data_IF_263516605872
#
_entry.id   IF_263516605872
#
_cell.length_a   1.000
_cell.length_b   1.000
_cell.length_c   1.000
_cell.angle_alpha   90.00
_cell.angle_beta   90.00
_cell.angle_gamma   90.00
#
_symmetry.space_group_name_H-M   'P 1'
#
loop_
_entity.id
_entity.type
_entity.pdbx_description
1 polymer ?
#
# COMPACT_ATOMS: atom_id res chain seq x y z
N UNK A 1 -17.38 -22.98 7.72
CA UNK A 1 -18.24 -24.40 8.30
C UNK A 1 -18.07 -25.11 6.88
N UNK A 2 -17.09 -26.19 7.49
CA UNK A 2 -16.69 -27.30 6.35
C UNK A 2 -17.55 -28.31 5.93
N UNK A 3 -19.06 -27.99 5.66
CA UNK A 3 -19.68 -29.42 4.89
C UNK A 3 -19.21 -29.80 3.98
N UNK A 4 -20.09 -31.61 4.71
CA UNK A 4 -19.20 -32.50 3.55
C UNK A 4 -19.45 -32.50 2.37
N UNK A 5 -18.67 -32.92 1.24
CA UNK A 5 -18.95 -32.66 -0.10
C UNK A 5 -20.20 -33.58 -0.60
N UNK A 6 -21.90 -33.08 -1.23
CA UNK A 6 -22.89 -33.67 -1.48
C UNK A 6 -22.39 -33.58 -3.13
N UNK A 7 -22.01 -34.38 -3.68
CA UNK A 7 -22.19 -34.36 -5.30
C UNK A 7 -23.48 -34.60 -5.51
N UNK A 8 -24.35 -33.48 -6.72
CA UNK A 8 -25.28 -33.78 -6.85
C UNK A 8 -25.40 -34.59 -8.10
N UNK A 9 -26.18 -35.83 -8.35
CA UNK A 9 -25.81 -36.89 -9.78
C UNK A 9 -25.69 -35.82 -10.97
N UNK A 10 -26.27 -34.48 -11.11
CA UNK A 10 -26.11 -33.89 -12.52
C UNK A 10 -23.99 -33.06 -12.36
N UNK A 11 -23.25 -33.35 -11.17
CA UNK A 11 -22.33 -33.24 -11.45
C UNK A 11 -21.89 -31.58 -10.62
N UNK A 12 -22.88 -30.96 -9.85
CA UNK A 12 -22.88 -29.77 -9.25
C UNK A 12 -22.42 -30.11 -7.92
N UNK A 13 -21.18 -29.41 -7.56
CA UNK A 13 -20.42 -29.22 -5.70
C UNK A 13 -20.74 -27.85 -5.00
N UNK A 14 -20.63 -28.38 -3.62
CA UNK A 14 -20.56 -26.75 -2.72
C UNK A 14 -19.83 -26.34 -3.46
N UNK A 15 -18.19 -26.93 -3.74
CA UNK A 15 -17.12 -26.08 -3.89
C UNK A 15 -17.31 -25.33 -5.53
N UNK A 16 -18.18 -25.82 -6.55
CA UNK A 16 -18.44 -24.86 -7.78
C UNK A 16 -19.88 -24.48 -7.72
N UNK A 17 -20.27 -24.13 -6.52
CA UNK A 17 -21.48 -22.97 -6.82
C UNK A 17 -20.87 -21.93 -5.93
N UNK A 18 -19.91 -21.98 -5.20
CA UNK A 18 -19.08 -20.95 -4.47
C UNK A 18 -18.35 -20.45 -5.18
N UNK A 19 -17.75 -20.84 -6.45
CA UNK A 19 -17.04 -20.36 -6.87
C UNK A 19 -17.76 -19.71 -8.10
N UNK A 20 -18.51 -20.54 -8.70
CA UNK A 20 -19.95 -19.69 -9.50
C UNK A 20 -20.06 -18.33 -8.64
N UNK A 21 -20.52 -18.20 -7.44
CA UNK A 21 -21.24 -16.98 -6.80
C UNK A 21 -20.40 -16.30 -6.86
N UNK A 22 -18.58 -16.40 -6.31
CA UNK A 22 -17.98 -15.40 -6.11
C UNK A 22 -17.39 -14.84 -7.77
N UNK A 23 -17.45 -15.65 -8.69
CA UNK A 23 -17.07 -15.36 -10.10
C UNK A 23 -18.59 -14.47 -10.15
N UNK A 24 -19.53 -14.34 -10.75
CA UNK A 24 -20.86 -13.55 -10.82
C UNK A 24 -20.61 -12.46 -9.98
N UNK A 25 -20.03 -12.75 -8.55
CA UNK A 25 -20.54 -11.31 -7.69
C UNK A 25 -19.52 -10.39 -7.92
N UNK A 26 -18.09 -10.79 -8.87
CA UNK A 26 -16.84 -10.04 -9.26
C UNK A 26 -17.44 -9.40 -10.34
N UNK A 27 -17.89 -10.23 -11.69
CA UNK A 27 -18.13 -9.85 -12.73
C UNK A 27 -19.14 -9.44 -13.73
N UNK A 28 -20.63 -9.54 -12.35
CA UNK A 28 -21.89 -9.06 -12.65
C UNK A 28 -22.56 -10.18 -13.99
N UNK A 29 -21.99 -10.46 -14.81
CA UNK A 29 -22.65 -11.61 -16.09
C UNK A 29 -21.58 -12.02 -16.79
N UNK A 30 -21.67 -13.73 -16.58
CA UNK A 30 -20.63 -14.24 -17.19
C UNK A 30 -20.88 -15.44 -18.08
N UNK A 31 -20.18 -16.14 -19.06
CA UNK A 31 -20.69 -17.16 -19.56
C UNK A 31 -20.47 -18.75 -18.38
N UNK A 32 -20.65 -19.82 -18.80
CA UNK A 32 -19.48 -20.75 -17.88
C UNK A 32 -18.25 -21.42 -18.15
N UNK A 33 -17.88 -20.89 -19.49
CA UNK A 33 -16.26 -20.94 -19.71
C UNK A 33 -15.45 -19.62 -19.14
N UNK A 34 -16.14 -18.31 -19.21
CA UNK A 34 -15.41 -17.44 -18.42
C UNK A 34 -15.34 -18.05 -16.73
N UNK A 35 -16.27 -18.31 -16.18
CA UNK A 35 -16.04 -18.65 -15.00
C UNK A 35 -15.26 -19.90 -14.41
N UNK A 36 -15.70 -21.11 -15.77
CA UNK A 36 -14.57 -22.36 -15.35
C UNK A 36 -13.24 -21.25 -15.38
N UNK A 37 -12.52 -20.96 -16.52
CA UNK A 37 -11.45 -20.23 -16.59
C UNK A 37 -10.93 -19.22 -15.42
N UNK A 38 -11.80 -19.09 -14.68
CA UNK A 38 -10.95 -17.92 -13.58
C UNK A 38 -11.20 -18.42 -12.34
N UNK A 39 -12.43 -19.95 -11.94
CA UNK A 39 -12.00 -20.49 -10.91
C UNK A 39 -11.22 -22.03 -11.09
N UNK A 40 -11.22 -22.54 -12.25
CA UNK A 40 -10.45 -23.81 -12.38
C UNK A 40 -9.93 -24.11 -13.58
N UNK A 41 -8.18 -22.91 -13.78
CA UNK A 41 -8.37 -23.25 -15.38
C UNK A 41 -7.93 -24.35 -15.47
N UNK A 42 -7.41 -25.44 -14.77
CA UNK A 42 -6.82 -26.64 -15.38
C UNK A 42 -7.61 -27.38 -15.89
N UNK A 43 -9.06 -26.97 -15.92
CA UNK A 43 -10.32 -27.65 -17.18
C UNK A 43 -9.81 -27.58 -18.78
N UNK A 44 -9.53 -26.37 -18.59
CA UNK A 44 -8.93 -25.71 -19.85
C UNK A 44 -8.14 -26.52 -20.90
N UNK A 45 -6.96 -27.75 -20.03
CA UNK A 45 -6.78 -28.36 -20.41
C UNK A 45 -6.70 -30.17 -20.65
N UNK A 46 -7.75 -30.52 -20.25
CA UNK A 46 -8.76 -31.21 -20.23
C UNK A 46 -9.21 -31.34 -21.39
N UNK A 47 -9.70 -33.12 -21.56
CA UNK A 47 -10.94 -33.82 -22.77
C UNK A 47 -10.35 -33.28 -24.19
N UNK A 48 -8.91 -32.67 -24.19
CA UNK A 48 -8.29 -32.14 -25.50
C UNK A 48 -8.65 -33.25 -26.74
N UNK A 49 -8.62 -34.63 -26.19
CA UNK A 49 -8.60 -35.68 -27.42
C UNK A 49 -10.75 -35.77 -27.94
N UNK A 50 -11.08 -34.50 -27.33
CA UNK A 50 -12.44 -34.84 -28.15
C UNK A 50 -12.28 -33.84 -29.69
N UNK A 51 -13.28 -34.95 -30.56
CA UNK A 51 -12.94 -34.39 -32.08
C UNK A 51 -12.90 -32.60 -32.37
N UNK A 52 -13.88 -31.73 -31.97
CA UNK A 52 -14.07 -30.70 -31.83
C UNK A 52 -13.91 -29.39 -31.33
N UNK A 53 -13.46 -28.42 -31.44
CA UNK A 53 -13.32 -27.16 -30.23
C UNK A 53 -14.55 -27.14 -29.20
N UNK A 54 -16.17 -27.49 -30.16
CA UNK A 54 -17.16 -27.39 -29.75
C UNK A 54 -17.56 -28.22 -28.16
N UNK A 55 -17.52 -29.09 -28.56
CA UNK A 55 -16.97 -30.85 -27.93
C UNK A 55 -16.53 -30.67 -26.55
N UNK A 56 -14.94 -29.96 -26.81
CA UNK A 56 -14.12 -29.77 -25.98
C UNK A 56 -14.48 -28.89 -24.53
N UNK A 57 -15.24 -27.69 -25.65
CA UNK A 57 -15.79 -26.78 -24.67
C UNK A 57 -17.03 -27.25 -23.71
N UNK A 58 -18.00 -27.91 -24.34
CA UNK A 58 -19.25 -28.49 -24.03
C UNK A 58 -18.63 -29.43 -22.46
N UNK A 59 -17.62 -30.36 -23.02
CA UNK A 59 -17.11 -30.98 -21.59
C UNK A 59 -16.47 -30.53 -20.57
N UNK A 60 -15.40 -29.23 -21.04
CA UNK A 60 -14.85 -28.64 -19.69
C UNK A 60 -15.62 -27.78 -19.28
N UNK A 61 -16.77 -27.64 -19.77
CA UNK A 61 -17.68 -26.40 -18.93
C UNK A 61 -19.43 -27.27 -18.33
N UNK A 62 -19.28 -28.32 -18.53
CA UNK A 62 -19.77 -29.14 -18.00
C UNK A 62 -20.50 -29.01 -16.39
N UNK A 63 -19.44 -29.07 -15.59
CA UNK A 63 -19.44 -28.98 -14.26
C UNK A 63 -19.81 -27.59 -13.71
N UNK A 64 -19.58 -26.26 -14.29
CA UNK A 64 -19.79 -25.18 -13.69
C UNK A 64 -21.50 -24.73 -14.78
N UNK A 65 -21.79 -24.83 -16.03
CA UNK A 65 -23.19 -25.17 -16.12
C UNK A 65 -24.39 -25.99 -15.22
N UNK A 66 -23.92 -27.01 -15.06
CA UNK A 66 -24.56 -27.50 -13.82
C UNK A 66 -24.75 -26.79 -12.54
N UNK A 67 -23.33 -26.57 -11.95
CA UNK A 67 -23.74 -25.41 -10.82
C UNK A 67 -24.57 -24.55 -10.84
N UNK A 68 -24.38 -23.68 -11.59
CA UNK A 68 -24.90 -22.58 -12.25
C UNK A 68 -26.73 -22.79 -12.41
N UNK A 69 -27.05 -24.25 -12.86
CA UNK A 69 -27.79 -24.76 -13.33
C UNK A 69 -29.09 -24.64 -11.93
N UNK A 70 -28.02 -25.18 -10.52
CA UNK A 70 -28.59 -25.85 -9.65
C UNK A 70 -28.78 -24.52 -8.86
N UNK A 71 -27.45 -23.09 -8.55
CA UNK A 71 -27.94 -22.18 -8.37
C UNK A 71 -29.91 -21.50 -8.73
N UNK A 72 -29.84 -21.48 -9.99
CA UNK A 72 -31.07 -21.23 -10.54
C UNK A 72 -32.23 -21.14 -10.20
N UNK A 73 -32.13 -23.02 -9.48
CA UNK A 73 -32.94 -24.02 -9.44
C UNK A 73 -33.35 -23.13 -7.90
N UNK A 74 -32.32 -22.61 -7.02
CA UNK A 74 -32.35 -21.82 -5.54
C UNK A 74 -33.09 -20.45 -5.80
N UNK A 75 -33.24 -20.07 -6.73
CA UNK A 75 -33.50 -18.78 -6.84
C UNK A 75 -32.59 -17.53 -6.44
N UNK A 76 -30.66 -17.68 -6.69
CA UNK A 76 -29.53 -17.05 -6.66
C UNK A 76 -29.28 -16.74 -7.49
N UNK A 77 -29.39 -17.41 -8.87
CA UNK A 77 -29.09 -17.08 -10.28
C UNK A 77 -29.78 -17.09 -11.41
N UNK A 78 -30.39 -16.06 -12.56
CA UNK A 78 -30.94 -16.31 -13.31
C UNK A 78 -30.43 -16.15 -15.00
N UNK A 79 -30.95 -16.21 -15.84
CA UNK A 79 -30.49 -16.51 -17.49
C UNK A 79 -30.16 -14.61 -17.96
N UNK A 80 -29.27 -14.39 -18.35
CA UNK A 80 -28.44 -13.40 -18.84
C UNK A 80 -28.52 -12.51 -20.16
N UNK A 81 -29.32 -14.13 -21.09
CA UNK A 81 -29.75 -13.88 -22.61
C UNK A 81 -28.06 -14.97 -22.87
N UNK A 82 -27.90 -14.47 -24.37
CA UNK A 82 -26.93 -15.07 -24.94
C UNK A 82 -25.47 -14.60 -25.72
N UNK A 83 -24.66 -14.45 -25.47
CA UNK A 83 -23.72 -13.77 -26.57
C UNK A 83 -23.95 -13.79 -28.27
N UNK A 84 -23.23 -12.89 -28.86
CA UNK A 84 -23.03 -13.21 -30.45
C UNK A 84 -22.52 -14.79 -30.86
N UNK A 85 -22.03 -15.21 -30.22
CA UNK A 85 -21.55 -16.82 -30.62
C UNK A 85 -22.41 -17.54 -29.98
N UNK A 86 -23.46 -17.73 -29.51
CA UNK A 86 -24.80 -18.28 -29.29
C UNK A 86 -24.75 -18.54 -27.28
N UNK A 87 -23.26 -18.31 -26.85
CA UNK A 87 -23.40 -18.57 -25.44
C UNK A 87 -23.85 -18.38 -24.35
N UNK A 88 -24.69 -19.15 -23.69
CA UNK A 88 -25.37 -18.75 -22.61
C UNK A 88 -24.47 -18.35 -21.30
N UNK A 89 -25.31 -16.70 -20.85
CA UNK A 89 -24.70 -15.83 -19.72
C UNK A 89 -25.21 -15.83 -19.22
N UNK A 90 -25.03 -15.57 -17.57
CA UNK A 90 -24.99 -15.85 -16.39
C UNK A 90 -25.45 -14.72 -15.26
N UNK A 91 -26.10 -14.17 -14.44
CA UNK A 91 -26.22 -13.19 -13.65
C UNK A 91 -27.19 -14.02 -12.05
N UNK A 92 -26.32 -13.27 -11.49
CA UNK A 92 -26.69 -13.53 -9.65
C UNK A 92 -27.96 -12.67 -9.43
N UNK A 93 -29.20 -13.14 -9.16
CA UNK A 93 -30.66 -12.48 -8.03
C UNK A 93 -29.85 -11.38 -6.95
N UNK A 94 -30.60 -10.72 -6.54
CA UNK A 94 -30.39 -10.09 -5.08
C UNK A 94 -29.87 -11.05 -3.90
N UNK A 95 -30.47 -12.11 -3.94
CA UNK A 95 -29.99 -13.13 -2.56
C UNK A 95 -29.19 -13.53 -2.92
N UNK A 96 -28.81 -13.87 -4.69
CA UNK A 96 -27.68 -14.51 -5.05
C UNK A 96 -26.50 -13.31 -4.81
N UNK A 97 -26.56 -12.44 -5.34
CA UNK A 97 -25.18 -11.41 -4.63
C UNK A 97 -24.80 -11.23 -3.07
N UNK A 98 -26.20 -11.61 -2.28
CA UNK A 98 -25.90 -11.53 -0.73
C UNK A 98 -24.96 -12.74 -0.39
N UNK A 99 -25.16 -13.86 -1.53
CA UNK A 99 -24.74 -15.47 -0.85
C UNK A 99 -23.04 -14.75 -1.50
N UNK A 100 -22.86 -14.27 -2.83
CA UNK A 100 -21.42 -13.91 -3.36
C UNK A 100 -21.07 -13.01 -2.16
N UNK A 101 -21.48 -12.17 -1.16
CA UNK A 101 -21.06 -11.13 -0.86
C UNK A 101 -20.44 -12.30 0.36
N UNK A 102 -20.98 -12.85 0.81
CA UNK A 102 -19.96 -13.58 2.35
C UNK A 102 -19.24 -14.65 1.83
N UNK A 103 -18.86 -15.03 0.59
CA UNK A 103 -18.67 -15.76 0.07
C UNK A 103 -16.68 -14.88 -0.55
N UNK A 104 -17.10 -13.68 -0.49
CA UNK A 104 -16.24 -12.90 -1.15
C UNK A 104 -15.42 -11.86 0.30
N UNK A 105 -16.33 -11.76 1.48
CA UNK A 105 -16.04 -11.37 2.68
C UNK A 105 -16.20 -9.97 2.32
N UNK A 106 -17.07 -9.55 1.14
CA UNK A 106 -17.45 -8.05 0.79
C UNK A 106 -18.86 -7.41 1.28
N UNK A 107 -18.75 -6.61 2.05
CA UNK A 107 -20.41 -6.09 2.17
C UNK A 107 -20.87 -5.70 0.66
N UNK A 108 -22.31 -5.56 0.88
CA UNK A 108 -23.18 -5.48 -0.39
C UNK A 108 -22.83 -4.27 -0.83
N UNK A 109 -22.55 -2.98 -0.29
CA UNK A 109 -22.89 -1.53 -1.20
C UNK A 109 -21.28 -1.41 -2.06
N UNK A 110 -20.76 -2.68 -1.64
CA UNK A 110 -18.80 -2.63 -2.20
C UNK A 110 -19.01 -4.02 -3.60
N UNK A 111 -20.28 -4.60 -3.14
CA UNK A 111 -20.36 -5.45 -5.03
C UNK A 111 -20.89 -4.83 -5.64
N UNK A 112 -21.28 -3.47 -5.76
CA UNK A 112 -22.06 -2.76 -6.80
C UNK A 112 -23.41 -3.40 -7.66
N UNK A 113 -24.15 -2.68 -8.19
CA UNK A 113 -25.63 -2.87 -8.39
C UNK A 113 -25.98 -4.19 -9.53
N UNK A 114 -26.91 -4.86 -9.31
CA UNK A 114 -27.50 -6.22 -10.34
C UNK A 114 -27.17 -5.09 -11.91
N UNK A 115 -26.85 -6.18 -12.71
CA UNK A 115 -26.56 -6.07 -14.21
C UNK A 115 -28.17 -5.59 -14.50
N UNK A 116 -27.85 -4.62 -15.29
CA UNK A 116 -29.33 -4.42 -16.77
C UNK A 116 -29.46 -5.78 -17.27
N UNK A 117 -30.57 -6.36 -17.61
CA UNK A 117 -30.39 -7.32 -18.19
C UNK A 117 -29.15 -7.01 -19.76
N UNK A 118 -28.91 -8.03 -20.25
CA UNK A 118 -28.28 -7.85 -21.40
C UNK A 118 -29.61 -8.59 -22.46
N UNK A 119 -29.78 -8.14 -23.40
CA UNK A 119 -31.43 -7.74 -24.21
C UNK A 119 -30.77 -9.00 -25.30
N UNK A 120 -31.29 -9.34 -26.03
CA UNK A 120 -31.01 -10.69 -27.03
C UNK A 120 -29.80 -10.54 -27.93
N UNK A 121 -29.02 -9.46 -27.84
CA UNK A 121 -27.76 -9.25 -28.54
C UNK A 121 -26.72 -8.42 -27.56
N UNK A 122 -27.34 -7.96 -26.17
CA UNK A 122 -26.34 -6.88 -25.31
C UNK A 122 -25.18 -7.30 -24.50
N UNK A 123 -24.56 -8.19 -24.70
CA UNK A 123 -23.68 -8.88 -23.78
C UNK A 123 -21.81 -8.38 -24.40
N UNK A 124 -21.77 -7.70 -25.30
CA UNK A 124 -20.29 -8.04 -26.03
C UNK A 124 -19.52 -7.24 -24.99
N UNK A 125 -20.05 -6.48 -24.76
CA UNK A 125 -19.05 -4.93 -23.90
C UNK A 125 -18.14 -6.04 -22.62
N UNK A 126 -19.45 -6.11 -21.83
CA UNK A 126 -19.35 -6.92 -20.26
C UNK A 126 -18.35 -8.58 -21.03
N UNK A 127 -18.52 -8.75 -21.74
CA UNK A 127 -17.88 -10.06 -22.29
C UNK A 127 -16.27 -9.76 -22.25
N UNK A 128 -15.98 -8.35 -23.01
CA UNK A 128 -14.86 -7.73 -23.18
C UNK A 128 -14.27 -6.97 -21.69
N UNK A 129 -15.18 -6.89 -20.76
CA UNK A 129 -14.40 -6.70 -19.50
C UNK A 129 -14.26 -8.06 -18.83
N UNK A 130 -14.93 -9.11 -18.76
CA UNK A 130 -14.63 -10.07 -18.32
C UNK A 130 -13.17 -10.77 -19.27
N UNK A 131 -12.99 -10.88 -20.14
CA UNK A 131 -11.94 -11.21 -20.76
C UNK A 131 -10.48 -9.98 -20.42
N UNK A 132 -10.99 -9.03 -20.50
CA UNK A 132 -9.72 -8.11 -19.43
C UNK A 132 -9.30 -8.46 -17.98
N UNK A 133 -10.38 -9.02 -17.31
CA UNK A 133 -9.71 -9.31 -15.99
C UNK A 133 -9.11 -10.54 -16.22
N UNK A 134 -9.34 -11.47 -16.84
CA UNK A 134 -8.96 -12.87 -17.02
C UNK A 134 -7.30 -12.79 -17.72
N UNK A 135 -7.23 -11.94 -18.89
CA UNK A 135 -6.17 -11.35 -18.76
C UNK A 135 -5.16 -10.76 -18.31
N UNK A 136 -5.84 -10.16 -16.88
CA UNK A 136 -4.73 -9.40 -15.59
C UNK A 136 -4.48 -10.47 -14.86
N UNK A 137 -5.56 -11.40 -14.69
CA UNK A 137 -5.14 -12.42 -13.68
C UNK A 137 -4.40 -13.42 -13.73
N UNK A 138 -4.42 -14.04 -14.85
CA UNK A 138 -3.80 -15.05 -16.01
C UNK A 138 -4.01 -16.48 -14.78
N UNK A 139 -5.12 -16.74 -14.77
CA UNK A 139 -5.26 -17.84 -13.80
C UNK A 139 -4.52 -19.19 -14.29
N UNK A 140 -3.39 -19.60 -12.99
CA UNK A 140 -2.83 -20.86 -13.49
C UNK A 140 -3.39 -22.14 -12.99
N UNK A 141 -3.17 -23.28 -14.30
CA UNK A 141 -3.48 -24.30 -14.01
C UNK A 141 -2.73 -25.12 -12.85
N UNK A 142 -3.69 -26.09 -12.12
CA UNK A 142 -3.47 -27.14 -11.16
C UNK A 142 -2.52 -27.75 -12.34
N UNK A 143 -1.26 -28.04 -12.16
CA UNK A 143 -0.25 -29.17 -12.39
C UNK A 143 -0.83 -30.64 -12.17
N UNK A 144 -1.32 -31.08 -11.24
CA UNK A 144 -1.12 -32.17 -10.70
C UNK A 144 -2.89 -32.80 -11.34
N UNK A 145 -3.52 -32.17 -11.34
CA UNK A 145 -4.75 -32.02 -11.88
C UNK A 145 -5.16 -32.87 -13.45
N UNK A 146 -3.66 -32.43 -14.05
CA UNK A 146 -3.79 -32.52 -15.93
C UNK A 146 -2.80 -33.59 -16.01
N UNK A 147 -1.79 -34.07 -14.72
CA UNK A 147 -1.09 -35.38 -15.20
C UNK A 147 -1.35 -36.64 -15.94
N UNK A 148 -2.89 -36.57 -16.09
CA UNK A 148 -3.17 -37.95 -16.67
C UNK A 148 -3.73 -37.70 -17.85
N UNK A 149 -3.56 -36.33 -18.32
CA UNK A 149 -4.21 -35.94 -19.63
C UNK A 149 -2.86 -36.26 -21.00
N UNK A 150 -3.40 -35.86 -22.02
CA UNK A 150 -2.27 -36.09 -23.04
C UNK A 150 -0.91 -34.92 -22.80
N UNK A 151 0.32 -35.66 -23.63
CA UNK A 151 1.46 -34.90 -23.43
C UNK A 151 1.72 -33.46 -23.56
N UNK A 152 0.85 -33.48 -24.63
CA UNK A 152 0.84 -32.00 -25.73
C UNK A 152 -0.23 -31.05 -24.54
N UNK A 153 -1.17 -31.48 -24.30
CA UNK A 153 -2.39 -30.82 -22.84
C UNK A 153 -1.32 -30.42 -21.79
N UNK A 154 -0.77 -31.34 -21.59
CA UNK A 154 0.09 -31.37 -19.98
C UNK A 154 1.60 -30.63 -20.15
N UNK A 155 1.75 -30.31 -21.64
CA UNK A 155 2.92 -29.43 -21.93
C UNK A 155 2.51 -27.72 -21.95
N UNK A 156 1.60 -27.75 -22.92
CA UNK A 156 0.11 -26.36 -22.85
C UNK A 156 0.59 -26.27 -21.49
N UNK A 157 -0.31 -27.02 -20.35
CA UNK A 157 -0.71 -26.33 -18.84
C UNK A 157 0.41 -25.63 -18.39
N UNK A 158 1.87 -27.15 -18.55
CA UNK A 158 3.27 -26.02 -17.72
C UNK A 158 3.43 -24.84 -18.42
N UNK A 159 3.47 -24.98 -19.75
CA UNK A 159 3.59 -23.79 -20.26
C UNK A 159 2.84 -22.24 -19.51
N UNK A 160 1.58 -22.79 -19.14
CA UNK A 160 0.79 -21.24 -18.69
C UNK A 160 1.14 -21.65 -17.53
N UNK A 161 1.59 -22.58 -16.47
CA UNK A 161 1.93 -22.48 -15.27
C UNK A 161 3.10 -21.69 -15.03
N UNK A 162 3.95 -21.69 -15.79
CA UNK A 162 5.16 -21.46 -16.04
C UNK A 162 5.41 -19.82 -16.44
N UNK A 163 4.70 -19.32 -17.51
CA UNK A 163 4.40 -17.66 -17.64
C UNK A 163 4.58 -17.21 -16.51
N UNK A 164 4.41 -15.60 -16.70
CA UNK A 164 4.85 -14.47 -15.56
C UNK A 164 3.37 -14.47 -15.23
N UNK A 165 3.19 -14.07 -13.48
CA UNK A 165 2.34 -14.12 -13.24
C UNK A 165 1.28 -13.05 -13.60
N UNK A 166 0.31 -13.26 -13.38
CA UNK A 166 -1.01 -12.38 -13.70
C UNK A 166 -0.75 -11.28 -12.13
N UNK A 167 -1.92 -10.44 -11.74
CA UNK A 167 -2.05 -9.30 -10.95
C UNK A 167 -3.04 -9.41 -10.42
N UNK A 168 -2.72 -9.47 -8.79
CA UNK A 168 -4.20 -10.13 -7.89
C UNK A 168 -4.66 -11.54 -7.98
N UNK A 169 -5.82 -11.59 -7.45
CA UNK A 169 -6.89 -12.55 -7.20
C UNK A 169 -8.20 -12.09 -8.00
N UNK A 170 -9.39 -13.14 -8.03
CA UNK A 170 -10.76 -12.79 -8.09
C UNK A 170 -11.03 -11.35 -7.30
N UNK A 171 -10.73 -11.53 -6.28
CA UNK A 171 -11.18 -11.18 -5.34
C UNK A 171 -10.43 -9.64 -4.91
N UNK A 172 -9.08 -9.69 -6.51
CA UNK A 172 -8.82 -8.13 -6.61
C UNK A 172 -9.59 -6.82 -7.13
N UNK A 173 -10.63 -7.36 -7.51
CA UNK A 173 -11.74 -6.94 -8.59
C UNK A 173 -12.45 -6.25 -8.38
N UNK A 174 -13.20 -4.92 -8.66
CA UNK A 174 -14.43 -5.05 -8.99
C UNK A 174 -15.21 -4.56 -10.29
N UNK A 175 -16.44 -4.80 -10.40
CA UNK A 175 -16.45 -4.20 -11.80
C UNK A 175 -18.21 -2.81 -11.52
N UNK A 176 -18.01 -2.40 -12.68
CA UNK A 176 -19.35 -1.23 -12.91
C UNK A 176 -19.77 -0.74 -11.58
N UNK A 177 -18.11 0.11 -11.08
CA UNK A 177 -18.15 0.20 -10.04
C UNK A 177 -18.27 2.34 -10.48
N UNK A 178 -19.33 2.64 -9.36
CA UNK A 178 -19.77 4.15 -9.34
C UNK A 178 -18.21 5.15 -9.05
N UNK A 179 -18.31 6.27 -9.29
CA UNK A 179 -17.64 7.29 -8.78
C UNK A 179 -18.14 8.65 -8.90
N UNK A 180 -18.99 8.81 -7.73
CA UNK A 180 -19.50 10.04 -7.61
C UNK A 180 -19.28 11.05 -7.27
N UNK A 181 -18.96 11.98 -8.32
CA UNK A 181 -18.65 13.55 -8.25
C UNK A 181 -19.30 14.58 -7.37
N UNK A 182 -20.74 13.85 -7.02
CA UNK A 182 -21.77 14.80 -6.44
C UNK A 182 -22.58 13.20 -5.72
N UNK A 183 -23.39 13.59 -4.77
CA UNK A 183 -23.99 12.77 -3.95
C UNK A 183 -23.09 11.82 -3.42
N UNK A 184 -23.68 10.14 -2.75
CA UNK A 184 -22.95 9.53 -1.63
C UNK A 184 -22.33 7.88 -2.70
N UNK A 185 -21.27 7.04 -2.34
CA UNK A 185 -21.07 5.71 -2.84
C UNK A 185 -23.04 5.31 -3.52
N UNK A 186 -23.67 5.36 -2.50
CA UNK A 186 -24.75 4.36 -3.06
C UNK A 186 -25.73 4.95 -3.95
N UNK A 187 -25.76 6.61 -4.04
CA UNK A 187 -26.49 6.99 -4.94
C UNK A 187 -25.81 8.26 -5.31
N UNK A 188 -24.84 7.68 -6.09
CA UNK A 188 -24.48 8.80 -7.14
C UNK A 188 -24.97 9.65 -8.12
N UNK A 189 -24.76 10.79 -7.91
CA UNK A 189 -25.19 11.84 -8.81
C UNK A 189 -24.94 11.99 -10.49
N UNK A 190 -26.33 12.53 -11.19
CA UNK A 190 -25.94 12.25 -12.89
C UNK A 190 -24.30 13.53 -13.02
N UNK A 191 -23.82 12.21 -14.06
CA UNK A 191 -22.70 12.96 -14.55
C UNK A 191 -21.54 12.61 -13.55
N UNK A 192 -21.99 11.75 -12.87
CA UNK A 192 -20.65 10.88 -11.97
C UNK A 192 -20.05 9.67 -13.14
N UNK A 193 -19.05 9.30 -12.86
CA UNK A 193 -18.25 8.35 -14.04
C UNK A 193 -18.63 6.94 -13.18
N UNK A 194 -18.55 5.85 -14.31
CA UNK A 194 -18.45 4.56 -14.19
C UNK A 194 -17.33 3.98 -14.30
N UNK A 195 -16.22 3.20 -14.05
CA UNK A 195 -15.46 2.41 -14.11
C UNK A 195 -15.89 0.89 -14.33
N UNK A 196 -15.23 0.35 -15.80
CA UNK A 196 -16.15 -0.85 -16.01
C UNK A 196 -15.03 -2.24 -14.97
N UNK A 197 -13.98 -1.50 -14.49
CA UNK A 197 -12.95 -2.30 -14.13
C UNK A 197 -12.38 -1.48 -12.48
N UNK A 198 -12.12 -1.98 -11.39
CA UNK A 198 -11.39 -1.30 -10.30
C UNK A 198 -10.53 -2.76 -9.58
N UNK A 199 -9.02 -2.01 -9.74
CA UNK A 199 -7.97 -3.32 -9.02
C UNK A 199 -7.52 -2.77 -8.12
N UNK A 200 -7.41 -3.21 -7.03
CA UNK A 200 -6.67 -3.26 -6.03
C UNK A 200 -6.14 -4.39 -5.35
N UNK A 201 -4.84 -4.54 -5.91
CA UNK A 201 -4.12 -5.39 -5.73
C UNK A 201 -2.18 -5.23 -5.07
N UNK A 202 -2.48 -4.52 -3.57
CA UNK A 202 -1.27 -4.17 -3.16
C UNK A 202 -0.25 -5.11 -2.57
N UNK A 203 -0.50 -6.34 -2.32
CA UNK A 203 0.48 -7.50 -2.68
C UNK A 203 0.88 -7.90 -3.92
N UNK A 204 1.06 -6.96 -4.64
CA UNK A 204 1.50 -7.43 -6.38
C UNK A 204 1.83 -6.06 -6.64
N UNK A 205 2.13 -5.11 -5.82
CA UNK A 205 2.92 -3.61 -5.57
C UNK A 205 1.44 -2.83 -6.16
N UNK A 206 0.42 -3.27 -6.91
CA UNK A 206 -0.49 -2.47 -7.82
C UNK A 206 -0.97 -1.47 -7.32
N UNK A 207 -0.82 -0.32 -7.24
CA UNK A 207 -1.66 0.99 -6.44
C UNK A 207 -3.27 1.00 -6.93
N UNK A 208 -4.36 1.46 -6.41
CA UNK A 208 -5.37 1.82 -7.18
C UNK A 208 -5.78 1.99 -8.44
N UNK A 209 -6.10 0.95 -9.14
CA UNK A 209 -5.84 0.93 -10.82
C UNK A 209 -6.93 0.87 -11.27
N UNK A 210 -7.64 1.96 -12.20
CA UNK A 210 -9.14 1.93 -12.42
C UNK A 210 -8.55 1.52 -14.09
N UNK A 211 -9.72 0.73 -14.39
CA UNK A 211 -10.06 0.24 -16.03
C UNK A 211 -11.27 0.68 -16.81
N UNK A 212 -10.96 1.02 -17.84
CA UNK A 212 -11.78 1.41 -18.84
C UNK A 212 -11.57 0.11 -19.99
N UNK A 213 -12.40 -0.33 -20.61
CA UNK A 213 -12.44 -0.85 -21.88
C UNK A 213 -13.63 -0.77 -23.14
N UNK A 214 -13.03 -0.84 -24.19
CA UNK A 214 -13.57 0.02 -25.36
C UNK A 214 -13.30 -1.03 -26.22
N UNK A 215 -14.25 -1.62 -27.31
CA UNK A 215 -14.99 -2.34 -28.44
C UNK A 215 -14.38 -1.92 -29.72
N UNK A 216 -13.89 -0.53 -29.39
CA UNK A 216 -13.30 -0.04 -30.47
C UNK A 216 -14.97 0.73 -31.65
N UNK A 217 -15.80 1.09 -30.36
CA UNK A 217 -16.83 1.26 -31.13
C UNK A 217 -17.49 2.41 -30.51
N UNK A 218 -16.78 2.78 -29.46
CA UNK A 218 -16.99 4.32 -29.33
C UNK A 218 -15.81 5.35 -29.65
N UNK A 219 -16.53 6.93 -30.06
CA UNK A 219 -15.34 8.07 -30.39
C UNK A 219 -14.44 8.20 -29.29
N UNK A 220 -13.25 7.91 -29.96
CA UNK A 220 -11.98 8.74 -29.30
C UNK A 220 -12.77 10.33 -28.20
N UNK A 221 -13.37 11.01 -28.94
CA UNK A 221 -14.07 12.28 -28.17
C UNK A 221 -14.80 11.82 -26.71
N UNK A 222 -15.71 11.05 -27.03
CA UNK A 222 -17.13 9.83 -25.64
C UNK A 222 -15.84 9.75 -25.01
N UNK A 223 -14.50 8.82 -25.00
CA UNK A 223 -13.45 8.39 -24.43
C UNK A 223 -13.12 9.40 -23.81
N UNK A 224 -12.00 10.41 -24.38
CA UNK A 224 -11.77 11.38 -23.51
C UNK A 224 -12.64 11.84 -22.57
N UNK A 225 -13.86 12.24 -22.97
CA UNK A 225 -14.56 13.12 -21.97
C UNK A 225 -14.74 12.36 -20.57
N UNK A 226 -14.34 10.76 -20.50
CA UNK A 226 -14.80 10.12 -19.57
C UNK A 226 -13.49 10.76 -18.32
N UNK A 227 -12.72 11.22 -18.86
CA UNK A 227 -10.90 11.30 -18.17
C UNK A 227 -11.66 13.07 -17.18
N UNK A 228 -12.51 13.76 -17.55
CA UNK A 228 -13.21 14.71 -17.23
C UNK A 228 -13.71 14.89 -15.97
N UNK A 229 -14.73 13.46 -15.77
CA UNK A 229 -15.28 12.82 -15.12
C UNK A 229 -14.05 12.17 -13.82
N UNK A 230 -13.42 11.40 -14.30
CA UNK A 230 -12.10 11.12 -13.24
C UNK A 230 -11.28 12.14 -12.42
N UNK A 231 -11.30 12.89 -13.65
CA UNK A 231 -10.30 13.87 -12.68
C UNK A 231 -11.05 14.74 -11.54
N UNK A 232 -12.31 15.08 -12.19
CA UNK A 232 -13.38 15.86 -11.08
C UNK A 232 -13.70 14.67 -10.10
N UNK A 233 -13.75 13.17 -10.17
CA UNK A 233 -14.06 12.42 -9.10
C UNK A 233 -12.47 12.38 -8.20
N UNK A 234 -11.00 12.19 -8.48
CA UNK A 234 -10.42 12.46 -8.23
C UNK A 234 -10.19 13.63 -7.29
N UNK A 235 -10.36 14.88 -7.42
CA UNK A 235 -10.56 16.08 -6.48
C UNK A 235 -11.47 16.35 -5.77
N UNK A 236 -12.55 15.11 -5.94
CA UNK A 236 -13.60 15.59 -4.93
C UNK A 236 -12.85 15.02 -3.50
N UNK A 237 -13.39 15.85 -2.44
CA UNK A 237 -12.93 16.23 -0.95
C UNK A 237 -13.90 15.18 -0.21
N UNK A 238 -13.57 14.73 1.21
CA UNK A 238 -14.54 14.40 2.13
C UNK A 238 -14.34 14.57 3.07
N UNK A 239 -14.76 15.27 4.31
CA UNK A 239 -14.06 15.19 6.02
C UNK A 239 -14.41 13.88 6.14
N UNK A 240 -12.96 13.61 6.61
CA UNK A 240 -13.21 12.30 7.53
C UNK A 240 -13.53 12.19 9.20
N UNK A 241 -13.35 11.46 9.91
CA UNK A 241 -14.12 10.98 11.16
C UNK A 241 -13.30 12.17 12.05
N UNK A 242 -12.62 12.58 11.91
CA UNK A 242 -11.53 13.57 12.45
C UNK A 242 -11.31 15.17 11.26
N UNK A 243 -11.89 15.14 10.94
CA UNK A 243 -12.41 16.37 10.51
C UNK A 243 -11.72 16.69 9.13
N UNK A 244 -10.56 16.24 9.08
CA UNK A 244 -9.70 16.23 7.98
C UNK A 244 -10.28 15.45 6.33
N UNK A 245 -10.01 17.16 5.64
CA UNK A 245 -10.41 16.60 4.36
C UNK A 245 -9.36 15.69 3.73
N UNK A 246 -9.85 14.60 3.31
CA UNK A 246 -9.25 13.72 2.07
C UNK A 246 -10.37 13.58 0.85
N UNK A 247 -9.10 12.99 -0.05
CA UNK A 247 -9.69 12.67 -1.76
C UNK A 247 -10.72 11.44 -1.04
N UNK A 248 -12.00 11.81 -1.64
CA UNK A 248 -13.22 11.00 -1.33
C UNK A 248 -12.79 9.55 -1.42
N UNK A 249 -11.57 8.68 -3.14
CA UNK A 249 -11.34 7.79 -3.73
C UNK A 249 -11.05 7.29 -2.12
N UNK A 250 -9.77 7.56 -1.54
CA UNK A 250 -9.06 7.64 0.17
C UNK A 250 -10.06 6.89 0.87
N UNK A 251 -11.45 7.06 0.84
CA UNK A 251 -12.71 6.43 2.02
C UNK A 251 -12.84 5.14 1.83
N UNK A 252 -12.61 5.08 0.22
CA UNK A 252 -13.30 3.85 -0.10
C UNK A 252 -11.99 2.35 -0.07
N UNK A 253 -10.68 3.66 -0.43
CA UNK A 253 -9.54 2.12 -1.37
C UNK A 253 -8.17 3.13 -0.53
N UNK A 254 -7.64 1.74 0.39
CA UNK A 254 -6.30 2.18 0.79
C UNK A 254 -5.67 2.63 -0.54
N UNK A 255 -4.61 3.53 -0.17
CA UNK A 255 -3.70 3.97 -1.00
C UNK A 255 -2.67 4.79 -0.26
N UNK A 256 -1.25 4.26 -0.21
CA UNK A 256 -0.07 4.97 0.13
C UNK A 256 -0.42 6.54 0.22
N UNK A 257 0.21 7.00 1.56
CA UNK A 257 0.15 8.71 1.97
C UNK A 257 1.16 9.01 0.49
N UNK A 258 0.65 10.20 -0.03
CA UNK A 258 1.15 10.86 -0.84
C UNK A 258 2.13 11.54 -0.15
N UNK A 259 3.63 10.91 -1.11
CA UNK A 259 5.06 11.90 -0.70
C UNK A 259 4.65 13.55 -0.69
N UNK A 260 5.45 14.18 0.12
CA UNK A 260 5.33 15.65 0.37
C UNK A 260 5.31 16.23 -1.31
N UNK A 261 6.22 15.60 -2.15
CA UNK A 261 6.83 16.20 -3.58
C UNK A 261 5.41 15.85 -4.60
N UNK A 262 4.86 15.01 -4.70
CA UNK A 262 3.52 14.27 -6.01
C UNK A 262 2.40 14.09 -5.27
N UNK A 263 1.24 14.91 -5.14
CA UNK A 263 -0.32 14.55 -5.46
C UNK A 263 -0.87 13.48 -6.70
N UNK A 264 0.09 12.01 -7.07
CA UNK A 264 -0.37 11.45 -8.38
C UNK A 264 -1.76 11.49 -8.34
N UNK A 265 -2.72 11.18 -9.22
CA UNK A 265 -4.38 10.42 -9.30
C UNK A 265 -4.11 9.51 -9.78
N UNK A 266 -4.88 8.60 -9.44
CA UNK A 266 -4.75 6.80 -9.38
C UNK A 266 -4.71 6.93 -11.01
N UNK A 267 -3.65 5.86 -11.22
CA UNK A 267 -3.58 5.52 -12.97
C UNK A 267 -5.21 4.51 -13.59
N UNK A 268 -5.54 4.87 -14.93
CA UNK A 268 -5.96 4.65 -15.41
C UNK A 268 -5.65 3.91 -16.89
N UNK A 269 -6.12 2.63 -16.96
CA UNK A 269 -5.71 1.52 -18.27
C UNK A 269 -6.80 1.58 -19.11
N UNK A 270 -6.97 2.09 -20.49
CA UNK A 270 -7.87 1.82 -21.20
C UNK A 270 -7.31 0.59 -22.21
N UNK A 271 -8.02 -0.52 -22.20
CA UNK A 271 -8.39 -1.51 -22.91
C UNK A 271 -8.59 -1.58 -24.33
N UNK A 272 -8.65 -1.34 -25.36
CA UNK A 272 -9.18 -1.41 -26.32
C UNK A 272 -8.78 -3.07 -27.09
N UNK A 273 -10.38 -3.83 -28.14
CA UNK A 273 -10.67 -4.65 -28.21
C UNK A 273 -11.03 -4.29 -29.38
N UNK A 274 -10.44 -4.57 -30.56
CA UNK A 274 -10.99 -4.61 -32.57
C UNK A 274 -11.73 -5.40 -32.73
N UNK A 275 -13.42 -5.28 -32.00
CA UNK A 275 -14.65 -5.81 -32.47
C UNK A 275 -15.03 -4.59 -33.60
N UNK A 276 -14.64 -3.55 -32.72
CA UNK A 276 -15.40 -2.29 -33.59
C UNK A 276 -14.32 -1.95 -34.93
N UNK A 277 -15.92 -1.21 -35.67
CA UNK A 277 -14.95 -0.77 -37.06
C UNK A 277 -13.57 0.60 -37.08
N UNK A 278 -13.71 0.84 -35.23
CA UNK A 278 -12.12 1.84 -35.68
C UNK A 278 -11.15 1.09 -35.03
N UNK A 279 -10.10 1.60 -35.80
CA UNK A 279 -8.67 1.18 -35.26
C UNK A 279 -8.26 1.18 -34.07
N UNK A 280 -8.36 0.18 -33.24
CA UNK A 280 -7.75 0.51 -31.70
C UNK A 280 -6.34 1.32 -31.75
N UNK A 281 -5.19 1.42 -32.80
CA UNK A 281 -3.91 2.30 -32.47
C UNK A 281 -4.25 3.56 -33.02
N UNK A 282 -5.50 4.05 -34.10
CA UNK A 282 -5.77 5.11 -34.00
C UNK A 282 -6.75 6.05 -32.86
N UNK A 283 -7.49 5.24 -31.89
CA UNK A 283 -8.24 5.31 -31.19
C UNK A 283 -7.41 5.64 -29.87
N UNK A 284 -6.31 4.82 -30.08
CA UNK A 284 -5.59 5.44 -28.56
C UNK A 284 -4.76 6.36 -28.79
N UNK A 285 -4.19 6.93 -30.12
CA UNK A 285 -3.74 8.08 -30.49
C UNK A 285 -4.02 9.28 -30.06
N UNK A 286 -5.40 9.14 -30.53
CA UNK A 286 -6.61 10.39 -30.73
C UNK A 286 -7.10 10.44 -29.41
N UNK A 287 -6.75 9.83 -28.18
CA UNK A 287 -7.07 9.71 -26.97
C UNK A 287 -6.26 10.41 -26.41
N UNK A 288 -5.18 9.61 -26.62
CA UNK A 288 -3.63 10.54 -25.88
C UNK A 288 -3.67 11.65 -26.28
N UNK A 289 -3.73 12.43 -27.54
CA UNK A 289 -3.88 13.87 -27.99
C UNK A 289 -5.19 14.49 -27.37
N UNK A 290 -6.17 13.85 -27.21
CA UNK A 290 -8.01 14.76 -26.74
C UNK A 290 -7.32 14.84 -24.98
N UNK A 291 -6.79 14.46 -24.30
CA UNK A 291 -6.84 13.86 -22.93
C UNK A 291 -5.10 14.10 -22.70
N UNK A 292 -4.58 15.02 -23.31
CA UNK A 292 -3.34 15.81 -22.96
C UNK A 292 -2.91 16.19 -21.81
N UNK A 293 -4.12 17.23 -21.71
CA UNK A 293 -3.99 18.04 -20.56
C UNK A 293 -4.36 17.64 -18.92
N UNK A 294 -4.74 16.23 -19.21
CA UNK A 294 -5.03 14.91 -17.59
C UNK A 294 -3.93 14.37 -17.49
N UNK A 295 -2.87 14.04 -18.63
CA UNK A 295 -1.79 13.04 -18.14
C UNK A 295 -0.25 14.02 -18.57
N UNK A 296 -0.72 15.30 -19.12
CA UNK A 296 1.56 15.54 -19.71
C UNK A 296 1.66 16.05 -18.13
N UNK A 297 2.70 15.49 -17.95
CA UNK A 297 3.55 15.67 -16.69
C UNK A 297 4.91 17.15 -17.24
N UNK A 298 5.43 17.53 -16.21
CA UNK A 298 5.81 19.05 -16.28
C UNK A 298 8.05 18.78 -16.04
N UNK A 299 8.24 18.84 -16.85
CA UNK A 299 9.69 18.26 -16.74
C UNK A 299 10.27 19.25 -15.38
N UNK A 300 10.81 18.74 -14.49
CA UNK A 300 11.46 18.81 -13.23
C UNK A 300 13.40 18.84 -13.49
N UNK A 301 13.72 19.83 -13.57
CA UNK A 301 15.76 19.75 -14.40
C UNK A 301 16.05 19.04 -13.18
N UNK A 302 15.93 19.65 -12.21
CA UNK A 302 16.59 19.05 -10.97
C UNK A 302 16.79 18.04 -10.68
N UNK A 303 15.64 17.24 -10.95
CA UNK A 303 16.00 16.15 -10.77
C UNK A 303 15.69 14.78 -12.19
N UNK A 304 15.45 15.36 -13.13
CA UNK A 304 15.67 14.63 -14.40
C UNK A 304 14.78 14.03 -14.86
N UNK A 305 13.39 14.04 -14.19
CA UNK A 305 12.00 13.47 -14.88
C UNK A 305 10.72 14.24 -14.73
N UNK A 306 9.72 13.92 -15.72
CA UNK A 306 8.57 14.63 -15.23
C UNK A 306 7.71 13.82 -14.13
N UNK A 307 7.52 15.76 -13.47
CA UNK A 307 6.70 15.51 -12.90
C UNK A 307 4.96 15.30 -12.94
N UNK A 308 4.30 14.60 -12.74
CA UNK A 308 3.22 13.95 -12.54
C UNK A 308 1.53 14.39 -11.26
N UNK A 309 2.03 15.44 -10.77
CA UNK A 309 1.71 16.16 -9.78
C UNK A 309 0.30 16.67 -10.29
N UNK A 310 -0.50 15.95 -9.66
CA UNK A 310 -2.81 15.93 -10.17
C UNK A 310 -2.56 15.84 -11.36
N UNK A 311 -1.73 15.20 -11.95
CA UNK A 311 -2.06 14.27 -13.71
C UNK A 311 -2.50 12.75 -12.97
N UNK A 312 -3.66 12.43 -14.31
CA UNK A 312 -3.85 11.22 -14.21
C UNK A 312 -2.75 10.32 -14.93
N UNK A 313 -1.97 9.18 -14.61
CA UNK A 313 -1.38 8.35 -15.29
C UNK A 313 -1.96 7.78 -16.59
N UNK A 314 -2.36 7.58 -17.62
CA UNK A 314 -3.64 6.93 -18.20
C UNK A 314 -2.38 5.97 -19.40
N UNK A 315 -2.80 4.82 -19.16
CA UNK A 315 -2.14 3.42 -20.25
C UNK A 315 -3.53 3.08 -20.70
N UNK A 316 -2.25 2.94 -22.33
CA UNK A 316 -3.27 2.03 -22.95
C UNK A 316 -2.62 0.66 -23.35
N UNK A 317 -3.38 -0.11 -23.89
CA UNK A 317 -2.81 -1.49 -25.09
C UNK A 317 -3.97 -2.49 -25.51
N UNK A 318 -3.75 -3.26 -26.39
CA UNK A 318 -4.81 -3.77 -26.71
C UNK A 318 -5.43 -4.93 -26.01
N UNK A 319 -6.67 -5.68 -26.37
CA UNK A 319 -6.84 -6.84 -25.35
C UNK A 319 -6.00 -8.11 -25.80
N UNK A 320 -5.76 -8.09 -26.84
CA UNK A 320 -4.43 -9.28 -27.62
C UNK A 320 -3.39 -9.10 -26.85
N UNK A 321 -2.50 -8.11 -27.21
CA UNK A 321 -1.23 -7.82 -26.39
C UNK A 321 -1.73 -8.43 -25.17
N UNK A 322 -3.24 -7.93 -24.58
CA UNK A 322 -2.49 -8.15 -22.85
C UNK A 322 -3.17 -9.80 -23.09
N UNK A 323 -3.60 -10.44 -23.77
CA UNK A 323 -3.54 -11.76 -23.67
C UNK A 323 -2.45 -12.53 -23.96
N UNK A 324 -1.84 -12.23 -24.94
CA UNK A 324 -0.65 -12.88 -25.39
C UNK A 324 0.60 -12.62 -24.56
N UNK A 325 0.84 -11.39 -23.82
CA UNK A 325 2.05 -10.86 -23.46
C UNK A 325 1.70 -10.63 -21.82
N UNK A 326 0.39 -11.10 -21.14
CA UNK A 326 0.21 -10.29 -20.05
C UNK A 326 0.73 -9.19 -19.17
N UNK A 327 0.50 -8.77 -18.00
CA UNK A 327 0.62 -7.67 -17.11
C UNK A 327 2.04 -7.32 -16.87
N UNK A 328 2.98 -8.24 -17.38
CA UNK A 328 4.20 -8.29 -17.20
C UNK A 328 5.24 -8.04 -18.83
N UNK A 329 3.92 -8.21 -19.62
CA UNK A 329 4.54 -7.86 -20.90
C UNK A 329 4.83 -6.15 -20.95
N UNK A 330 5.87 -6.09 -22.35
CA UNK A 330 6.25 -4.55 -22.66
C UNK A 330 4.70 -4.14 -24.05
N UNK A 331 3.79 -4.54 -23.51
CA UNK A 331 2.85 -4.33 -24.46
C UNK A 331 1.78 -2.75 -23.85
N UNK A 332 2.37 -2.21 -22.72
CA UNK A 332 1.57 -0.82 -22.31
C UNK A 332 1.97 0.14 -22.54
N UNK A 333 1.34 1.35 -23.53
CA UNK A 333 1.98 2.61 -23.94
C UNK A 333 0.99 3.53 -23.01
N UNK A 334 2.03 4.00 -22.29
CA UNK A 334 1.49 5.37 -21.37
C UNK A 334 1.70 6.63 -22.03
N UNK A 335 0.63 7.11 -22.13
CA UNK A 335 0.49 8.43 -22.75
C UNK A 335 1.71 9.69 -21.87
N UNK A 336 2.23 10.17 -23.44
CA UNK A 336 3.60 11.01 -23.24
C UNK A 336 4.94 10.17 -22.94
N UNK A 337 4.95 8.98 -23.53
CA UNK A 337 6.02 8.17 -23.46
C UNK A 337 6.72 7.41 -25.22
N UNK A 338 7.23 6.77 -25.26
CA UNK A 338 7.77 6.73 -26.45
C UNK A 338 7.77 5.02 -26.75
N UNK A 339 7.77 5.33 -25.97
CA UNK A 339 7.71 3.31 -25.69
C UNK A 339 6.54 2.60 -24.74
N UNK A 340 7.09 1.03 -24.96
CA UNK A 340 6.16 0.21 -24.24
C UNK A 340 7.04 -0.47 -23.27
N UNK A 341 5.55 -0.57 -21.99
CA UNK A 341 6.41 -0.90 -20.50
C UNK A 341 5.43 -2.18 -20.57
N UNK A 342 5.91 -2.94 -19.47
CA UNK A 342 5.30 -3.71 -18.37
C UNK A 342 4.31 -2.69 -17.51
N UNK A 343 3.24 -3.50 -17.05
CA UNK A 343 2.42 -2.65 -16.51
C UNK A 343 2.74 -1.45 -15.55
N UNK A 344 2.60 -1.99 -14.19
CA UNK A 344 3.54 -1.17 -13.31
C UNK A 344 4.92 -0.13 -13.84
N UNK A 345 5.79 -0.84 -14.66
CA UNK A 345 6.41 0.46 -14.84
C UNK A 345 5.90 1.54 -15.86
N UNK A 346 4.80 1.19 -16.39
CA UNK A 346 3.80 1.85 -17.28
C UNK A 346 3.57 3.48 -15.98
N UNK A 347 2.36 2.93 -15.20
CA UNK A 347 2.31 3.65 -13.92
C UNK A 347 3.10 3.62 -13.44
N UNK A 348 3.86 3.51 -13.11
CA UNK A 348 5.42 4.17 -12.17
C UNK A 348 6.02 5.49 -12.56
N UNK A 349 6.95 6.20 -11.76
CA UNK A 349 8.14 7.25 -11.85
C UNK A 349 9.30 6.42 -11.66
N UNK A 350 9.64 5.60 -12.41
CA UNK A 350 11.10 4.95 -12.04
C UNK A 350 12.21 6.21 -12.06
N UNK A 351 12.73 7.03 -12.94
CA UNK A 351 13.23 8.48 -12.98
C UNK A 351 12.82 9.13 -11.08
N UNK A 352 11.91 9.41 -10.85
CA UNK A 352 11.33 10.32 -10.08
C UNK A 352 11.60 9.08 -8.45
N UNK A 353 11.64 8.30 -8.47
CA UNK A 353 11.85 7.15 -7.79
C UNK A 353 13.42 6.99 -7.26
N UNK A 354 13.99 7.07 -8.49
CA UNK A 354 15.64 7.22 -8.21
C UNK A 354 15.76 8.54 -7.60
N UNK A 355 15.55 9.66 -8.02
CA UNK A 355 16.00 10.87 -7.75
C UNK A 355 15.54 10.75 -6.31
N UNK A 356 14.57 10.18 -5.80
CA UNK A 356 14.12 10.56 -4.53
C UNK A 356 14.86 9.51 -3.53
N UNK A 357 15.23 8.73 -4.25
CA UNK A 357 16.12 7.60 -3.32
C UNK A 357 17.33 8.22 -3.18
N UNK A 358 18.00 8.83 -4.26
CA UNK A 358 19.59 9.58 -4.11
C UNK A 358 19.26 10.43 -3.15
N UNK A 359 18.28 11.41 -2.97
CA UNK A 359 17.91 12.73 -1.76
C UNK A 359 17.92 11.83 -0.65
N UNK A 360 17.13 10.85 -0.05
CA UNK A 360 17.27 10.54 1.23
C UNK A 360 18.27 9.32 1.74
N UNK A 361 19.24 9.75 0.66
CA UNK A 361 20.62 8.88 1.12
C UNK A 361 21.40 9.80 1.42
N UNK A 362 21.26 11.07 0.60
CA UNK A 362 22.56 12.05 0.60
C UNK A 362 21.80 12.91 1.85
N UNK A 363 20.48 13.12 2.62
CA UNK A 363 20.58 13.07 4.05
C UNK A 363 20.53 12.34 4.91
N UNK A 364 20.75 11.40 5.04
CA UNK A 364 21.35 10.06 5.75
C UNK A 364 22.55 10.21 5.93
N UNK A 365 23.24 10.80 5.02
CA UNK A 365 24.60 10.87 5.04
C UNK A 365 24.99 12.43 5.46
N UNK A 366 24.33 13.06 5.71
CA UNK A 366 24.74 14.99 5.84
C UNK A 366 23.99 14.18 7.68
N UNK A 367 23.10 13.80 7.72
CA UNK A 367 22.84 13.42 9.32
C UNK A 367 24.32 12.82 10.06
N UNK A 368 24.68 11.67 9.42
CA UNK A 368 25.74 10.84 10.01
C UNK A 368 26.91 11.48 10.10
N UNK A 369 27.36 12.35 9.17
CA UNK A 369 28.76 13.52 9.00
C UNK A 369 28.22 13.89 10.20
N UNK A 370 27.19 14.66 10.24
CA UNK A 370 26.99 15.70 11.56
C UNK A 370 26.81 15.34 13.15
N UNK A 371 26.28 13.70 13.19
CA UNK A 371 26.82 13.02 14.49
C UNK A 371 28.11 12.69 14.68
N UNK A 372 29.13 12.42 13.70
CA UNK A 372 30.41 11.96 13.69
C UNK A 372 30.94 13.35 13.73
N UNK A 373 30.51 14.56 13.75
CA UNK A 373 31.62 15.93 13.54
C UNK A 373 30.82 16.13 15.25
N UNK A 374 29.40 16.31 15.59
CA UNK A 374 29.24 16.37 16.87
C UNK A 374 29.53 15.32 17.95
N UNK A 375 30.17 14.24 18.16
CA UNK A 375 31.06 13.23 18.59
C UNK A 375 32.13 13.00 18.42
N UNK A 376 32.86 13.46 17.58
CA UNK A 376 34.34 14.51 17.65
C UNK A 376 34.68 15.62 18.01
N UNK A 377 33.36 16.43 17.92
CA UNK A 377 33.29 17.61 18.89
C UNK A 377 33.20 17.28 20.62
N UNK A 378 32.35 16.96 21.08
CA UNK A 378 32.23 15.81 22.36
C UNK A 378 33.26 15.10 22.86
N UNK A 379 34.39 14.53 22.21
CA UNK A 379 35.27 14.07 22.43
C UNK A 379 36.50 14.80 22.04
N UNK A 380 36.62 15.68 21.46
CA UNK A 380 37.68 17.07 21.54
C UNK A 380 37.15 17.86 22.82
N UNK A 381 35.92 18.21 24.23
CA UNK A 381 36.06 19.09 24.85
C UNK A 381 35.72 18.27 25.76
N UNK A 382 36.11 16.58 25.30
CA UNK A 382 36.01 15.78 26.92
C UNK A 382 37.05 16.40 28.22
N UNK A 383 36.74 16.75 29.13
CA UNK A 383 37.82 16.97 30.49
C UNK A 383 38.54 15.87 30.78
N UNK A 384 39.85 16.63 31.12
CA UNK A 384 41.11 15.42 31.06
C UNK A 384 41.42 15.85 32.50
N UNK A 385 42.01 14.80 33.37
CA UNK A 385 42.52 14.59 35.03
C UNK A 385 43.58 15.53 34.82
N UNK A 386 43.33 16.57 36.00
CA UNK A 386 44.24 18.03 36.27
C UNK A 386 45.62 16.95 36.41
N UNK A 387 45.53 16.25 37.01
CA UNK A 387 46.97 15.43 37.42
C UNK A 387 47.57 14.70 36.19
N UNK A 388 46.89 13.91 35.72
CA UNK A 388 47.45 13.21 34.72
C UNK A 388 47.51 13.42 33.29
N UNK A 389 46.02 13.96 32.97
CA UNK A 389 46.09 14.77 31.88
C UNK A 389 45.28 13.51 31.02
N UNK A 390 44.90 12.67 31.32
CA UNK A 390 43.89 11.38 30.68
C UNK A 390 42.66 11.83 30.78
N UNK A 391 41.88 11.81 29.57
CA UNK A 391 40.74 12.15 29.50
C UNK A 391 39.91 10.94 30.08
N UNK A 392 38.60 12.05 30.74
CA UNK A 392 37.82 11.06 31.65
C UNK A 392 36.65 10.70 31.05
N UNK A 393 36.34 9.35 31.43
CA UNK A 393 34.77 8.77 30.86
C UNK A 393 33.79 9.41 31.13
N UNK A 394 32.90 8.33 29.96
CA UNK A 394 31.65 9.13 29.87
C UNK A 394 30.78 9.41 31.34
N UNK A 395 30.68 8.50 31.94
CA UNK A 395 30.23 8.32 33.83
C UNK A 395 30.82 9.29 34.58
N UNK A 396 32.43 9.46 34.42
CA UNK A 396 32.99 10.46 35.67
C UNK A 396 32.35 12.25 35.00
N UNK A 397 32.66 12.28 33.68
CA UNK A 397 31.62 14.06 33.15
C UNK A 397 30.49 13.73 33.66
N UNK A 398 29.52 12.78 33.31
CA UNK A 398 28.31 13.18 33.84
C UNK A 398 28.37 13.60 35.16
N UNK A 399 29.03 12.71 36.40
CA UNK A 399 29.21 13.39 37.94
C UNK A 399 29.29 14.44 37.76
N UNK A 400 30.62 15.30 36.85
CA UNK A 400 31.28 16.40 36.79
C UNK A 400 30.02 17.82 36.20
N UNK A 401 29.11 17.39 35.65
CA UNK A 401 28.00 17.70 35.25
C UNK A 401 26.47 17.86 35.62
N UNK A 402 26.11 17.17 36.83
CA UNK A 402 24.98 16.91 37.81
C UNK A 402 25.09 17.60 39.21
N UNK A 403 26.54 18.40 39.49
CA UNK A 403 26.39 18.55 41.12
C UNK A 403 26.00 19.72 41.51
N UNK A 404 24.98 20.42 41.89
CA UNK A 404 24.43 21.16 42.97
C UNK A 404 24.35 20.28 44.16
N UNK A 405 25.81 19.87 45.43
CA UNK A 405 25.58 19.44 46.56
C UNK A 405 26.68 17.89 46.33
N UNK A 406 27.46 18.14 47.04
CA UNK A 406 28.89 17.58 46.75
C UNK A 406 28.47 17.22 48.26
N UNK A 407 28.24 16.04 48.73
CA UNK A 407 28.68 14.77 49.82
C UNK A 407 29.93 13.78 50.08
N UNK A 408 30.41 13.62 51.48
CA UNK A 408 31.64 13.60 51.88
C UNK A 408 32.24 12.33 51.05
N UNK A 409 31.83 12.11 50.05
CA UNK A 409 32.58 11.25 49.53
C UNK A 409 33.53 11.40 48.05
N UNK A 410 33.10 12.59 47.38
CA UNK A 410 33.38 13.12 45.88
C UNK A 410 34.56 14.62 46.30
N UNK A 411 35.35 14.40 47.37
CA UNK A 411 36.39 15.24 47.32
C UNK A 411 37.17 16.11 46.31
N UNK A 412 37.50 15.44 45.08
CA UNK A 412 38.18 15.60 43.98
C UNK A 412 37.27 15.43 42.63
N UNK A 413 36.33 15.91 42.06
CA UNK A 413 35.70 15.63 41.12
C UNK A 413 36.46 15.75 39.55
N UNK A 414 37.84 16.57 39.45
CA UNK A 414 38.47 16.96 38.51
C UNK A 414 39.75 15.69 38.13
N UNK A 415 39.26 14.87 38.79
CA UNK A 415 40.35 13.34 39.06
C UNK A 415 39.67 12.20 37.97
N UNK A 416 40.82 12.01 38.06
CA UNK A 416 40.60 10.13 37.17
C UNK A 416 40.36 9.44 38.35
N UNK A 417 39.68 8.23 38.13
CA UNK A 417 39.53 7.15 39.46
C UNK A 417 40.90 7.28 40.22
N UNK A 418 42.19 6.23 39.66
CA UNK A 418 42.92 6.41 40.20
C UNK A 418 43.65 7.51 40.82
N UNK A 419 44.05 8.95 40.00
CA UNK A 419 44.69 9.73 40.63
C UNK A 419 43.73 10.53 42.11
N UNK A 420 41.89 10.13 41.91
CA UNK A 420 41.07 10.14 43.01
C UNK A 420 41.50 9.17 44.68
N UNK A 421 41.86 8.34 44.00
CA UNK A 421 42.28 7.26 45.37
C UNK A 421 43.32 7.44 45.53
N UNK A 422 44.45 7.98 45.06
CA UNK A 422 45.78 8.84 45.73
C UNK A 422 45.04 10.15 46.73
N UNK A 423 44.83 10.71 46.16
CA UNK A 423 44.10 12.19 46.82
C UNK A 423 43.81 11.54 47.97
N UNK A 424 42.87 11.17 47.83
CA UNK A 424 41.75 10.07 49.44
C UNK A 424 42.84 9.81 49.85
N UNK A 425 43.89 9.09 49.69
CA UNK A 425 44.31 8.21 50.99
C UNK A 425 45.28 9.21 51.04
N UNK A 426 46.05 10.24 50.31
CA UNK A 426 47.03 11.76 51.15
C UNK A 426 46.21 12.78 52.02
N UNK A 427 45.06 12.97 52.26
CA UNK A 427 43.93 13.45 53.03
C UNK A 427 44.27 12.58 53.72
N UNK A 428 43.81 11.22 53.85
CA UNK A 428 43.41 10.41 54.74
C UNK A 428 44.97 10.14 56.17
N UNK A 429 46.08 10.66 55.02
CA UNK A 429 46.77 9.97 55.85
C UNK A 429 47.76 11.22 56.27
N UNK A 430 47.41 12.57 55.88
CA UNK A 430 48.12 13.60 56.70
C UNK A 430 46.59 14.47 57.84
N UNK A 431 45.67 13.39 57.59
CA UNK A 431 44.43 13.72 59.08
C UNK A 431 45.01 12.30 59.76
N UNK A 432 45.62 11.79 59.43
CA UNK A 432 46.36 10.32 60.44
C UNK A 432 47.74 11.40 61.10
N UNK A 433 48.65 11.95 60.73
CA UNK A 433 49.84 12.87 61.03
C UNK A 433 49.16 14.29 61.85
N UNK A 434 47.74 14.59 61.22
CA UNK A 434 47.45 15.91 62.15
C UNK A 434 47.22 15.75 63.91
N UNK A 435 46.26 14.67 63.38
CA UNK A 435 46.00 13.62 64.86
C UNK A 435 47.18 13.05 66.14
N UNK A 436 48.32 12.21 65.37
CA UNK A 436 49.18 12.55 65.98
C UNK A 436 50.44 13.29 66.79
N UNK A 437 50.18 14.67 65.79
CA UNK A 437 50.16 15.80 66.13
C UNK A 437 50.09 16.55 67.24
N UNK A 438 48.26 16.63 67.36
CA UNK A 438 47.75 17.14 68.27
C UNK A 438 47.80 16.20 69.43
N UNK A 439 47.85 14.71 69.28
CA UNK A 439 47.79 14.14 70.85
C UNK A 439 49.11 14.83 71.02
N UNK A 440 50.29 14.49 70.27
CA UNK A 440 51.67 14.93 70.66
C UNK A 440 51.70 16.25 71.87
N UNK A 441 51.10 17.05 71.26
CA UNK A 441 50.63 18.45 71.56
C UNK A 441 49.78 18.38 72.68
N UNK A 442 49.13 17.49 72.72
CA UNK A 442 47.99 17.92 74.51
C UNK A 442 48.80 16.77 75.43
N UNK A 443 49.88 15.82 75.30
CA UNK A 443 50.32 15.28 76.15
C UNK A 443 51.28 16.51 77.38
N UNK A 444 51.66 17.41 76.25
CA UNK A 444 52.99 18.78 76.97
C UNK A 444 51.91 20.13 77.51
N UNK A 445 50.88 19.80 77.92
CA UNK A 445 50.35 21.05 78.66
C UNK A 445 49.55 20.59 79.63
N UNK A 446 49.92 20.64 80.93
CA UNK A 446 48.57 20.98 82.36
C UNK A 446 49.00 22.40 82.85
N UNK A 447 47.23 22.89 82.96
CA UNK A 447 46.87 23.74 83.63
C UNK A 447 47.21 24.58 84.52
N UNK A 448 47.09 26.11 84.19
CA UNK A 448 47.19 27.08 85.30
C UNK A 448 46.17 28.33 85.00
N UNK A 449 45.56 28.08 86.30
CA UNK A 449 44.43 29.28 86.71
C UNK A 449 44.83 30.65 86.78
N UNK A 450 43.70 31.89 87.16
CA UNK A 450 43.62 32.99 87.33
C UNK A 450 43.59 34.00 86.30
N UNK A 451 43.27 35.71 86.23
CA UNK A 451 42.06 36.37 87.41
C UNK A 451 41.42 37.06 86.75
N UNK A 452 40.26 37.76 87.32
CA UNK A 452 39.42 38.87 87.05
C UNK A 452 40.26 39.98 87.53
N UNK A 453 40.17 41.18 86.73
CA UNK A 453 38.40 41.76 87.38
C UNK A 453 37.78 42.97 86.23
N UNK A 454 36.41 42.19 86.08
CA UNK A 454 35.39 44.34 86.07
C UNK A 454 35.34 45.12 85.57
N UNK A 455 34.29 46.21 85.78
CA UNK A 455 32.91 46.40 85.00
C UNK A 455 32.55 47.60 84.39
N UNK A 456 31.35 47.60 83.62
CA UNK A 456 31.16 48.86 82.99
C UNK A 456 29.64 48.91 82.98
N UNK A 457 28.18 49.02 83.24
CA UNK A 457 27.27 49.21 83.17
C UNK A 457 26.43 50.23 81.97
N UNK A 458 25.24 49.51 81.15
CA UNK A 458 23.84 50.01 81.43
C UNK A 458 23.32 51.39 80.25
N UNK A 459 22.34 51.14 79.65
CA UNK A 459 20.98 51.25 79.66
C UNK A 459 21.22 52.71 78.42
N UNK A 460 19.70 52.79 77.16
CA UNK A 460 19.15 53.72 77.08
C UNK A 460 18.55 54.34 75.61
N UNK A 461 17.53 53.73 75.26
CA UNK A 461 16.35 54.21 74.32
C UNK A 461 16.76 53.97 72.79
N UNK A 462 15.76 53.47 72.08
CA UNK A 462 14.75 53.09 71.86
C UNK A 462 14.43 54.28 70.77
N UNK A 463 14.16 53.86 69.57
CA UNK A 463 12.53 54.21 69.02
C UNK A 463 12.79 53.67 67.28
N UNK A 464 11.64 52.42 67.10
CA UNK A 464 10.48 51.99 66.47
C UNK A 464 10.15 52.10 65.60
N UNK A 465 9.91 51.15 65.17
CA UNK A 465 8.42 50.84 63.61
C UNK A 465 8.78 51.26 62.80
N UNK A 466 8.08 50.82 61.61
CA UNK A 466 6.59 49.68 61.77
C UNK A 466 6.50 48.74 60.47
N UNK A 467 5.81 47.88 60.56
CA UNK A 467 5.63 47.12 59.00
C UNK A 467 4.38 47.79 58.86
N UNK A 468 3.72 47.83 57.51
CA UNK A 468 2.58 47.21 57.26
C UNK A 468 2.54 47.41 55.40
N UNK A 469 2.88 46.51 54.47
CA UNK A 469 2.31 45.80 53.99
C UNK A 469 3.03 44.63 52.85
#
# INVERSE_FOLDING_TARGET
>A
MAGKRKENEAGSSNDLRADVLRVLGVLKIATADQIQRLSTPHLTYRHTTKPTPAKRKEARTASHRAAVNDLRRHGLAVDGGRTRGGEETRLLTKDGLAAAAIDLDRGLEEMGGLPKSAGRSGASHPMTVNETVIALIRPKPNLNKVMQEPAEAVAAARAAACAPDGIGTLASYATEVALPVKGTWKNPAIGSARADVVLTAPEAGMPLLFIEVDNCTEEAVLIAAKFDKYARFFKRQEKDTDGIEKPLWRTRWWAPAADAYERVHPPVLLVFHQIGQRSANNQMARVADLTRHHWQGRWHPQGGYHSYDRCIPIVATTLDQLREHGPAGPVFWRFGRDHRQPLLDAIGNARRDAYLARRRQAVREEERRREERMAAEREGRRPACADCGQKLTDDQRETLGYTRGWGERESHPHLCENCQDQAVAADQQAEADEREHREQDQQDHPHHEAEEPAPGPEAGSWFSRLRAR
#
